data_IF_375983395194
#
_entry.id   IF_375983395194
#
_cell.length_a   1.000
_cell.length_b   1.000
_cell.length_c   1.000
_cell.angle_alpha   90.00
_cell.angle_beta   90.00
_cell.angle_gamma   90.00
#
_symmetry.space_group_name_H-M   'P 1'
#
loop_
_entity.id
_entity.type
_entity.pdbx_description
1 polymer ?
#
# COMPACT_ATOMS: atom_id res chain seq x y z
N UNK A 1 -3.39 4.70 35.97
CA UNK A 1 -4.49 5.03 36.36
C UNK A 1 -5.60 3.39 36.53
N UNK A 2 -6.23 3.25 37.20
CA UNK A 2 -7.45 2.43 37.22
C UNK A 2 -8.47 3.22 36.69
N UNK A 3 -9.23 2.35 35.83
CA UNK A 3 -10.26 3.13 35.18
C UNK A 3 -12.05 1.32 35.89
N UNK A 4 -12.72 1.96 36.31
CA UNK A 4 -13.28 1.01 37.20
C UNK A 4 -14.91 1.79 36.57
N UNK A 5 -15.69 0.31 36.90
CA UNK A 5 -17.46 0.87 36.85
C UNK A 5 -17.89 1.40 37.31
N UNK A 6 -19.59 1.37 37.64
CA UNK A 6 -19.86 2.53 38.32
C UNK A 6 -20.27 1.93 39.61
N UNK A 7 -19.73 0.52 39.79
CA UNK A 7 -19.79 0.01 41.41
C UNK A 7 -18.48 -0.03 41.53
N UNK A 8 -17.39 0.50 41.11
CA UNK A 8 -15.63 0.93 41.75
C UNK A 8 -15.25 -0.40 41.35
N UNK A 9 -15.73 -1.07 40.73
CA UNK A 9 -14.62 -2.44 39.80
C UNK A 9 -14.10 -2.41 38.92
N UNK A 10 -12.32 -3.14 39.29
CA UNK A 10 -11.40 -2.79 38.59
C UNK A 10 -12.21 -2.56 36.88
N UNK A 11 -11.88 -2.82 35.74
CA UNK A 11 -12.26 -2.59 34.47
C UNK A 11 -10.68 -2.72 33.71
N UNK A 12 -9.75 -1.55 33.94
CA UNK A 12 -8.53 -1.42 33.23
C UNK A 12 -7.68 -0.65 34.17
N UNK A 13 -6.71 -0.80 33.83
CA UNK A 13 -5.09 -0.60 34.45
C UNK A 13 -4.55 0.64 32.78
N UNK A 14 -4.58 1.92 33.21
CA UNK A 14 -4.06 2.83 32.20
C UNK A 14 -2.20 3.23 32.57
N UNK A 15 -1.44 2.50 32.37
CA UNK A 15 -0.04 3.29 32.34
C UNK A 15 0.00 4.68 31.94
N UNK A 16 0.99 5.61 32.64
CA UNK A 16 1.30 6.69 32.04
C UNK A 16 1.65 7.12 30.53
N UNK A 17 2.76 5.77 30.46
CA UNK A 17 3.67 5.66 29.02
C UNK A 17 2.51 5.39 28.18
N UNK A 18 1.53 4.69 28.29
CA UNK A 18 0.50 4.39 27.16
C UNK A 18 -0.37 5.84 26.78
N UNK A 19 -0.59 6.40 27.84
CA UNK A 19 -1.17 7.69 28.00
C UNK A 19 -0.26 8.71 26.96
N UNK A 20 0.69 8.70 27.36
CA UNK A 20 1.91 9.35 26.89
C UNK A 20 2.24 9.49 24.98
N UNK A 21 2.18 7.98 25.00
CA UNK A 21 2.16 7.70 23.70
C UNK A 21 1.28 7.80 22.61
N UNK A 22 -0.10 7.54 23.04
CA UNK A 22 -1.51 8.00 22.43
C UNK A 22 -1.09 9.35 22.04
N UNK A 23 -0.60 10.35 22.90
CA UNK A 23 -0.63 12.13 22.87
C UNK A 23 -0.02 12.35 21.97
N UNK A 24 1.30 11.47 22.18
CA UNK A 24 2.60 11.84 21.35
C UNK A 24 1.98 11.37 19.69
N UNK A 25 1.14 10.78 19.73
CA UNK A 25 0.33 9.93 18.05
C UNK A 25 -0.66 10.32 17.34
N UNK A 26 -1.20 11.24 17.34
CA UNK A 26 -2.70 11.60 17.06
C UNK A 26 -3.06 11.26 15.87
N UNK A 27 -2.32 10.16 14.98
CA UNK A 27 -2.62 9.76 13.74
C UNK A 27 -2.68 8.35 13.77
N UNK A 28 -2.63 7.77 14.92
CA UNK A 28 -2.94 6.58 15.27
C UNK A 28 -4.73 5.90 14.43
N UNK A 29 -4.36 4.78 13.93
CA UNK A 29 -6.07 4.22 13.60
C UNK A 29 -6.04 3.37 14.74
N UNK A 30 -7.46 3.50 15.63
CA UNK A 30 -7.72 2.54 16.74
C UNK A 30 -9.54 2.05 16.34
N UNK A 31 -9.25 1.36 16.40
CA UNK A 31 -10.78 0.91 17.14
C UNK A 31 -11.64 1.59 18.19
N UNK A 32 -12.82 1.49 18.15
CA UNK A 32 -13.65 1.24 19.37
C UNK A 32 -13.33 1.12 20.88
N UNK A 33 -12.23 0.13 20.86
CA UNK A 33 -11.58 -0.73 22.04
C UNK A 33 -10.16 0.15 22.33
N UNK A 34 -10.05 1.29 21.58
CA UNK A 34 -8.35 1.19 21.14
C UNK A 34 -7.37 0.39 20.93
N UNK A 35 -7.81 -0.31 20.71
CA UNK A 35 -6.75 -1.47 19.81
C UNK A 35 -6.43 -0.71 18.15
N UNK A 36 -5.63 -1.23 18.22
CA UNK A 36 -4.98 -0.84 16.60
C UNK A 36 -5.50 -1.46 15.46
N UNK A 37 -6.26 -0.87 14.74
CA UNK A 37 -6.85 -1.34 13.36
C UNK A 37 -6.12 -2.27 12.00
N UNK A 38 -5.91 -3.26 12.41
CA UNK A 38 -4.82 -4.45 11.79
C UNK A 38 -5.41 -5.22 10.73
N UNK A 39 -4.60 -5.02 9.48
CA UNK A 39 -4.90 -5.99 8.31
C UNK A 39 -3.74 -7.48 8.29
N UNK A 40 -4.16 -7.81 7.78
CA UNK A 40 -3.74 -9.57 7.16
C UNK A 40 -3.84 -9.71 5.32
N UNK A 41 -2.66 -10.29 5.15
CA UNK A 41 -2.55 -10.65 3.57
C UNK A 41 -2.77 -12.16 3.20
N UNK A 42 -3.77 -12.49 2.69
CA UNK A 42 -4.25 -13.87 2.33
C UNK A 42 -4.17 -14.25 0.55
N UNK A 43 -3.73 -15.42 0.36
CA UNK A 43 -3.67 -15.64 -0.86
C UNK A 43 -5.33 -16.40 -0.80
N UNK A 44 -5.06 -16.99 -2.30
CA UNK A 44 -6.63 -17.96 -3.20
C UNK A 44 -6.15 -19.56 -2.42
N UNK A 45 -5.10 -19.70 -2.31
CA UNK A 45 -5.35 -21.56 -2.13
C UNK A 45 -5.65 -21.81 -0.60
N UNK A 46 -4.88 -20.99 0.68
CA UNK A 46 -5.39 -21.62 1.93
C UNK A 46 -6.49 -21.21 2.33
N UNK A 47 -7.30 -20.09 1.77
CA UNK A 47 -8.10 -19.13 2.15
C UNK A 47 -8.98 -19.48 3.33
N UNK A 48 -9.16 -21.22 2.73
CA UNK A 48 -10.54 -21.45 3.74
C UNK A 48 -10.00 -21.93 5.13
N UNK A 49 -9.14 -21.47 5.34
CA UNK A 49 -7.89 -22.10 6.78
C UNK A 49 -7.93 -20.82 7.56
N UNK A 50 -7.11 -20.30 6.49
CA UNK A 50 -6.37 -19.22 7.03
C UNK A 50 -6.80 -17.87 7.12
N UNK A 51 -8.26 -17.82 6.41
CA UNK A 51 -9.20 -16.54 6.59
C UNK A 51 -9.87 -16.92 8.39
N UNK A 52 -10.57 -17.61 8.75
CA UNK A 52 -11.17 -17.88 9.83
C UNK A 52 -10.10 -17.96 11.19
N UNK A 53 -8.44 -18.31 10.70
CA UNK A 53 -7.80 -18.18 11.64
C UNK A 53 -7.30 -16.63 11.76
N UNK A 54 -7.15 -15.96 11.18
CA UNK A 54 -6.80 -14.33 11.27
C UNK A 54 -7.88 -13.36 11.50
N UNK A 55 -9.40 -14.26 11.51
CA UNK A 55 -10.61 -13.34 11.70
C UNK A 55 -10.27 -13.56 13.44
N UNK A 56 -10.27 -14.65 13.78
CA UNK A 56 -10.28 -15.31 15.61
C UNK A 56 -9.44 -14.79 16.18
N UNK A 57 -8.09 -14.55 15.62
CA UNK A 57 -7.06 -13.60 16.08
C UNK A 57 -7.67 -11.96 15.94
N UNK A 58 -8.04 -11.34 15.53
CA UNK A 58 -8.96 -10.23 15.44
C UNK A 58 -8.22 -9.35 14.65
N UNK A 59 -7.92 -9.78 13.04
CA UNK A 59 -7.83 -9.18 11.80
C UNK A 59 -9.02 -8.19 11.56
N UNK A 60 -8.71 -6.72 11.56
CA UNK A 60 -9.94 -6.23 11.21
C UNK A 60 -10.22 -5.95 9.58
N UNK A 61 -8.95 -5.97 8.80
CA UNK A 61 -9.11 -5.61 7.55
C UNK A 61 -8.23 -7.46 6.87
N UNK A 62 -8.46 -7.78 5.61
CA UNK A 62 -8.27 -8.67 4.82
C UNK A 62 -8.10 -8.10 3.56
N UNK A 63 -6.50 -8.46 2.96
CA UNK A 63 -6.34 -8.54 1.27
C UNK A 63 -6.13 -9.85 0.88
N UNK A 64 -6.69 -9.68 -0.48
CA UNK A 64 -5.88 -10.61 -1.34
C UNK A 64 -4.79 -10.09 -2.27
N UNK A 65 -3.56 -10.91 -1.89
CA UNK A 65 -2.44 -10.24 -2.20
C UNK A 65 -2.05 -10.87 -3.57
N UNK A 66 -1.97 -10.53 -4.49
CA UNK A 66 -1.74 -11.73 -6.16
C UNK A 66 -1.49 -10.23 -7.34
N UNK A 67 -0.34 -11.00 -8.41
CA UNK A 67 0.20 -10.37 -8.94
C UNK A 67 -1.09 -10.31 -10.10
N UNK A 68 -2.17 -10.99 -10.11
CA UNK A 68 -3.23 -10.85 -11.03
C UNK A 68 -3.99 -11.25 -10.31
N UNK A 69 -5.09 -9.99 -10.15
CA UNK A 69 -6.34 -9.93 -9.15
C UNK A 69 -7.52 -10.29 -10.28
N UNK A 70 -7.37 -10.07 -11.20
CA UNK A 70 -9.29 -10.49 -12.57
C UNK A 70 -8.63 -12.13 -13.16
N UNK A 71 -8.91 -12.94 -11.97
CA UNK A 71 -8.96 -14.17 -11.88
C UNK A 71 -10.26 -15.07 -10.86
N UNK A 72 -10.87 -15.92 -11.75
CA UNK A 72 -11.54 -16.47 -11.10
C UNK A 72 -11.25 -17.43 -9.27
N UNK A 73 -10.25 -17.44 -8.94
CA UNK A 73 -9.69 -17.97 -7.92
C UNK A 73 -9.61 -16.70 -6.88
N UNK A 74 -9.59 -15.47 -7.42
CA UNK A 74 -9.85 -14.46 -6.22
C UNK A 74 -11.70 -13.82 -5.86
N UNK A 75 -12.27 -14.43 -7.67
CA UNK A 75 -14.07 -14.12 -7.26
C UNK A 75 -14.37 -15.15 -6.29
N UNK A 76 -13.89 -16.76 -6.46
CA UNK A 76 -14.18 -17.78 -5.47
C UNK A 76 -13.80 -17.65 -3.92
N UNK A 77 -12.74 -16.89 -3.90
CA UNK A 77 -12.61 -16.11 -2.37
C UNK A 77 -13.65 -15.31 -1.87
N UNK A 78 -13.50 -14.02 -2.47
CA UNK A 78 -14.69 -13.13 -2.49
C UNK A 78 -15.85 -13.60 -2.08
N UNK A 79 -16.46 -14.46 -2.71
CA UNK A 79 -17.75 -15.03 -2.58
C UNK A 79 -18.00 -15.72 -1.56
N UNK A 80 -16.69 -16.63 -1.42
CA UNK A 80 -16.58 -17.55 -0.21
C UNK A 80 -16.74 -16.88 1.12
N UNK A 81 -15.99 -15.43 1.04
CA UNK A 81 -15.65 -14.44 2.39
C UNK A 81 -17.40 -13.50 2.40
N UNK A 82 -18.33 -13.67 1.52
CA UNK A 82 -19.47 -13.21 1.77
C UNK A 82 -20.35 -14.10 2.31
N UNK A 83 -20.44 -15.23 1.62
CA UNK A 83 -21.25 -16.33 2.04
C UNK A 83 -20.93 -16.53 3.93
N UNK A 84 -19.55 -17.03 4.21
CA UNK A 84 -19.50 -17.27 5.35
C UNK A 84 -19.53 -16.28 6.79
N UNK A 85 -19.31 -14.84 5.97
CA UNK A 85 -18.96 -13.73 7.40
C UNK A 85 -20.07 -12.56 6.82
N UNK A 86 -20.91 -12.52 5.75
CA UNK A 86 -21.79 -11.15 5.17
C UNK A 86 -20.32 -9.95 4.78
N UNK A 87 -21.01 -8.67 5.44
CA UNK A 87 -20.32 -7.60 5.34
C UNK A 87 -19.24 -7.32 6.80
N UNK A 88 -19.62 -8.53 7.77
CA UNK A 88 -18.66 -8.62 9.17
C UNK A 88 -16.91 -7.97 8.81
N UNK A 89 -16.34 -9.17 7.76
CA UNK A 89 -15.00 -8.61 7.63
C UNK A 89 -14.61 -8.04 6.24
N UNK A 90 -14.16 -7.37 6.84
CA UNK A 90 -13.59 -6.30 5.38
C UNK A 90 -12.74 -6.79 4.65
N UNK A 91 -12.58 -6.80 3.17
CA UNK A 91 -11.63 -7.69 2.32
C UNK A 91 -11.62 -6.92 1.13
N UNK A 92 -10.37 -6.61 1.04
CA UNK A 92 -9.97 -6.26 -0.19
C UNK A 92 -9.11 -7.04 -1.70
N UNK A 93 -9.13 -6.86 -2.81
CA UNK A 93 -8.20 -7.74 -3.63
C UNK A 93 -7.76 -6.99 -4.59
N UNK A 94 -6.97 -7.62 -5.76
CA UNK A 94 -6.15 -7.42 -6.21
C UNK A 94 -5.04 -8.59 -6.79
N UNK A 95 -3.53 -7.46 -7.59
CA UNK A 95 -3.65 -6.31 -8.45
C UNK A 95 -4.66 -6.52 -9.87
N UNK A 96 -5.40 -5.10 -10.16
CA UNK A 96 -5.71 -4.94 -11.45
C UNK A 96 -5.28 -3.69 -11.94
N UNK A 97 -5.41 -3.45 -13.27
CA UNK A 97 -5.00 -2.42 -13.74
C UNK A 97 -5.61 -1.22 -14.87
N UNK A 98 -7.06 -1.78 -15.18
CA UNK A 98 -8.29 -1.53 -15.90
C UNK A 98 -9.70 -1.51 -14.99
N UNK A 99 -10.63 -1.08 -16.07
CA UNK A 99 -12.01 -1.01 -15.35
C UNK A 99 -12.60 -2.48 -15.04
N UNK A 100 -12.00 -3.21 -16.80
CA UNK A 100 -12.70 -4.54 -16.33
C UNK A 100 -12.08 -5.60 -15.16
N UNK A 101 -10.83 -5.33 -14.63
CA UNK A 101 -10.69 -5.91 -13.53
C UNK A 101 -10.82 -5.25 -12.55
N UNK A 102 -11.32 -3.97 -12.49
CA UNK A 102 -12.05 -3.54 -11.27
C UNK A 102 -13.75 -3.44 -10.97
N UNK A 103 -14.84 -3.59 -11.88
CA UNK A 103 -15.58 -4.35 -12.20
C UNK A 103 -15.83 -5.84 -11.87
N UNK A 104 -15.02 -6.59 -12.34
CA UNK A 104 -15.14 -7.94 -11.81
C UNK A 104 -14.92 -8.33 -10.50
N UNK A 105 -13.96 -7.23 -9.73
CA UNK A 105 -13.96 -7.92 -8.11
C UNK A 105 -14.89 -7.06 -7.02
N UNK A 106 -15.30 -5.74 -7.98
CA UNK A 106 -16.43 -4.59 -7.32
C UNK A 106 -17.37 -6.14 -7.32
N UNK A 107 -18.21 -6.93 -8.33
CA UNK A 107 -19.16 -7.32 -8.33
C UNK A 107 -19.03 -8.81 -7.52
N UNK A 108 -17.87 -9.03 -7.56
CA UNK A 108 -17.56 -10.31 -6.40
C UNK A 108 -17.57 -10.06 -4.93
N UNK A 109 -18.09 -8.72 -4.81
CA UNK A 109 -17.98 -7.91 -3.34
C UNK A 109 -16.34 -7.83 -2.66
N UNK A 110 -15.24 -7.47 -3.43
CA UNK A 110 -14.66 -6.95 -2.93
C UNK A 110 -14.93 -5.34 -2.00
N UNK A 111 -14.24 -5.32 -0.65
CA UNK A 111 -14.53 -3.87 0.03
C UNK A 111 -13.54 -2.90 -0.72
N UNK A 112 -12.52 -2.76 -0.89
CA UNK A 112 -11.71 -1.99 -1.92
C UNK A 112 -10.69 -3.10 -2.96
N UNK A 113 -10.34 -2.34 -3.68
CA UNK A 113 -9.49 -2.37 -4.54
C UNK A 113 -8.04 -1.93 -4.99
N UNK A 114 -6.66 -3.02 -5.24
CA UNK A 114 -5.68 -2.61 -5.14
C UNK A 114 -5.31 -2.57 -6.92
N UNK A 115 -4.54 -1.58 -7.35
CA UNK A 115 -4.38 -1.26 -8.74
C UNK A 115 -2.36 -1.26 -8.50
N UNK A 116 -2.02 -1.85 -10.06
CA UNK A 116 -0.91 -2.07 -10.14
C UNK A 116 -0.62 -3.24 -10.35
N UNK A 117 -0.08 -3.57 -11.31
CA UNK A 117 0.82 -4.98 -12.31
C UNK A 117 2.00 -4.47 -12.91
N UNK A 118 3.73 -4.66 -12.25
CA UNK A 118 4.36 -4.76 -12.70
C UNK A 118 5.16 -3.70 -11.98
N UNK A 119 4.59 -2.30 -11.32
CA UNK A 119 4.89 -1.34 -10.87
C UNK A 119 5.95 -1.36 -9.71
N UNK A 120 6.37 -2.17 -8.98
CA UNK A 120 6.69 -2.07 -7.73
C UNK A 120 8.82 -2.19 -8.27
N UNK A 121 9.53 -1.38 -7.12
CA UNK A 121 10.68 -1.07 -7.77
C UNK A 121 11.98 -2.46 -7.44
N UNK A 122 11.05 -3.52 -7.29
CA UNK A 122 11.83 -5.03 -7.28
C UNK A 122 10.99 -5.83 -8.38
N UNK A 123 9.92 -5.47 -8.71
CA UNK A 123 9.46 -6.04 -9.50
C UNK A 123 9.76 -6.32 -11.18
N UNK A 124 9.84 -7.34 -11.74
CA UNK A 124 10.05 -7.26 -13.02
C UNK A 124 9.72 -8.42 -14.12
N UNK A 125 7.88 -8.21 -13.49
CA UNK A 125 7.18 -9.10 -13.98
C UNK A 125 6.92 -8.46 -15.57
N UNK A 126 7.03 -7.30 -15.39
CA UNK A 126 7.02 -6.49 -17.42
C UNK A 126 7.67 -7.22 -18.01
N UNK A 127 8.94 -7.53 -17.46
CA UNK A 127 10.60 -7.31 -18.67
C UNK A 127 10.16 -8.68 -18.46
N UNK A 128 9.60 -9.63 -17.73
CA UNK A 128 9.94 -11.24 -17.91
C UNK A 128 8.53 -11.78 -18.43
N UNK A 129 7.43 -11.41 -18.41
CA UNK A 129 6.17 -12.03 -18.87
C UNK A 129 5.82 -10.44 -19.87
N UNK A 130 6.07 -9.52 -20.37
CA UNK A 130 5.05 -8.56 -21.11
C UNK A 130 3.86 -7.96 -20.78
N UNK A 131 3.35 -8.41 -19.41
CA UNK A 131 2.59 -7.99 -18.83
C UNK A 131 2.56 -6.85 -17.51
N UNK A 132 1.82 -5.94 -17.46
CA UNK A 132 1.28 -4.77 -16.84
C UNK A 132 1.02 -3.74 -17.76
N UNK A 133 0.56 -1.94 -17.06
CA UNK A 133 0.15 -1.09 -17.37
C UNK A 133 1.07 -0.20 -16.31
N UNK A 134 1.05 1.36 -17.10
CA UNK A 134 1.44 2.41 -16.66
C UNK A 134 0.77 2.86 -15.75
N UNK A 135 1.20 3.16 -14.24
CA UNK A 135 0.64 3.09 -12.80
C UNK A 135 -0.56 4.20 -13.09
N UNK A 136 0.18 5.58 -13.75
CA UNK A 136 -0.63 6.71 -13.66
C UNK A 136 -1.83 6.33 -14.44
N UNK A 137 -1.99 5.52 -15.85
CA UNK A 137 -3.12 5.32 -16.49
C UNK A 137 -3.76 4.26 -16.00
N UNK A 138 -3.59 3.31 -15.16
CA UNK A 138 -4.25 2.28 -14.17
C UNK A 138 -4.94 3.30 -13.18
N UNK A 139 -4.38 4.02 -12.30
CA UNK A 139 -5.24 4.34 -11.78
C UNK A 139 -6.17 5.55 -12.09
N UNK A 140 -5.53 6.21 -13.05
CA UNK A 140 -7.06 7.63 -13.79
C UNK A 140 -7.74 6.42 -14.37
N UNK A 141 -8.27 5.45 -14.74
CA UNK A 141 -9.29 4.16 -15.62
C UNK A 141 -9.62 3.73 -14.56
N UNK A 142 -9.01 3.52 -13.92
CA UNK A 142 -10.01 2.40 -12.29
C UNK A 142 -10.71 3.82 -11.35
N UNK A 143 -10.10 4.63 -11.53
CA UNK A 143 -10.62 5.65 -10.70
C UNK A 143 -12.33 6.26 -11.67
N UNK A 144 -12.15 6.43 -12.53
CA UNK A 144 -13.21 6.61 -13.59
C UNK A 144 -14.32 5.28 -13.32
N UNK A 145 -13.59 4.36 -12.88
CA UNK A 145 -14.64 2.79 -13.49
C UNK A 145 -15.15 2.85 -12.17
N UNK A 146 -14.30 3.28 -10.93
CA UNK A 146 -15.14 3.13 -9.20
C UNK A 146 -15.92 4.56 -9.12
N UNK A 147 -16.17 5.97 -10.18
CA UNK A 147 -16.95 6.57 -10.13
C UNK A 147 -18.28 6.30 -10.67
N UNK A 148 -18.21 5.36 -11.91
CA UNK A 148 -19.25 4.77 -12.56
C UNK A 148 -20.08 3.29 -11.96
N UNK A 149 -19.23 3.11 -11.08
CA UNK A 149 -20.04 2.17 -10.62
C UNK A 149 -20.47 2.85 -9.39
N UNK A 150 -19.83 3.38 -8.53
CA UNK A 150 -20.96 4.66 -7.72
C UNK A 150 -22.18 4.87 -8.07
N UNK A 151 -21.96 5.72 -9.18
CA UNK A 151 -23.30 6.52 -9.46
C UNK A 151 -24.13 5.32 -9.89
N UNK A 152 -23.63 3.84 -10.25
CA UNK A 152 -24.91 3.14 -10.81
C UNK A 152 -25.71 2.27 -9.44
N UNK A 153 -24.92 2.11 -8.50
CA UNK A 153 -24.93 0.96 -7.43
C UNK A 153 -25.19 1.55 -6.08
N UNK A 154 -24.66 3.07 -5.79
CA UNK A 154 -24.70 3.85 -4.39
C UNK A 154 -23.27 3.16 -4.06
N UNK A 155 -22.80 1.85 -3.69
CA UNK A 155 -21.70 1.58 -3.68
C UNK A 155 -20.53 2.44 -3.55
N UNK A 156 -19.49 2.75 -2.82
CA UNK A 156 -18.48 3.26 -3.03
C UNK A 156 -16.92 2.69 -2.77
N UNK A 157 -16.63 1.84 -3.84
CA UNK A 157 -15.42 0.73 -3.66
C UNK A 157 -13.84 1.67 -3.65
N UNK A 158 -13.22 1.86 -2.29
CA UNK A 158 -11.89 2.50 -2.58
C UNK A 158 -10.96 1.95 -2.96
N UNK A 159 -10.15 2.71 -3.98
CA UNK A 159 -8.50 1.95 -4.37
C UNK A 159 -7.82 2.71 -3.89
N UNK A 160 -6.29 1.28 -4.61
CA UNK A 160 -5.41 1.71 -3.72
C UNK A 160 -4.77 1.86 -4.82
N UNK A 161 -3.85 2.76 -4.91
CA UNK A 161 -2.56 2.40 -5.34
C UNK A 161 -1.08 2.12 -4.74
N UNK A 162 -1.21 0.50 -5.95
CA UNK A 162 0.07 -0.14 -5.89
C UNK A 162 1.44 -0.15 -6.42
N UNK A 163 2.12 -0.01 -5.93
CA UNK A 163 3.23 0.42 -6.79
C UNK A 163 4.23 1.24 -7.62
N UNK A 164 5.12 1.65 -8.10
CA UNK A 164 5.55 2.85 -8.28
C UNK A 164 5.99 4.46 -7.80
N UNK A 165 5.75 4.11 -6.44
CA UNK A 165 5.95 5.60 -5.64
C UNK A 165 7.07 5.42 -5.44
N UNK A 166 8.41 6.25 -6.12
CA UNK A 166 9.34 6.11 -5.29
C UNK A 166 9.99 7.84 -4.71
N UNK A 167 9.21 8.81 -4.69
CA UNK A 167 9.09 10.10 -4.53
C UNK A 167 7.76 10.59 -4.09
N UNK A 168 7.94 11.24 -2.62
CA UNK A 168 6.94 11.91 -2.07
C UNK A 168 6.01 12.97 -3.02
N UNK A 169 5.83 13.41 -3.82
CA UNK A 169 5.14 14.05 -4.75
C UNK A 169 4.56 12.87 -5.75
N UNK A 170 5.11 11.52 -6.06
CA UNK A 170 4.36 11.07 -6.44
C UNK A 170 2.81 9.89 -5.49
N UNK A 171 3.00 10.00 -4.44
CA UNK A 171 2.06 10.22 -3.40
C UNK A 171 0.88 11.09 -3.67
N UNK A 172 1.20 12.44 -4.00
CA UNK A 172 0.39 13.40 -4.21
C UNK A 172 -0.60 13.28 -5.99
N UNK A 173 0.50 13.09 -6.73
CA UNK A 173 0.19 12.46 -8.04
C UNK A 173 -0.42 11.27 -7.54
N UNK A 174 -0.21 10.50 -7.19
CA UNK A 174 -1.05 9.02 -7.21
C UNK A 174 -2.91 9.22 -6.45
N UNK A 175 -2.74 10.01 -5.58
CA UNK A 175 -4.35 10.88 -5.09
C UNK A 175 -4.59 11.49 -5.54
N UNK A 176 -4.35 12.50 -6.54
CA UNK A 176 -5.24 13.24 -7.18
C UNK A 176 -5.07 12.51 -8.56
N UNK A 177 -4.57 11.76 -9.28
CA UNK A 177 -5.45 11.02 -9.96
C UNK A 177 -6.59 9.80 -9.69
N UNK A 178 -6.97 9.99 -8.10
CA UNK A 178 -7.94 9.13 -7.71
C UNK A 178 -7.99 8.40 -6.91
N UNK A 179 -6.64 7.63 -6.37
CA UNK A 179 -6.56 7.37 -5.68
C UNK A 179 -6.93 7.28 -3.85
N UNK A 180 -7.50 5.81 -3.31
CA UNK A 180 -8.28 6.65 -1.76
C UNK A 180 -6.76 6.52 -0.59
N UNK A 181 -6.09 5.81 -1.09
CA UNK A 181 -4.95 5.49 -0.70
C UNK A 181 -3.82 5.16 -0.88
N UNK A 182 -2.28 4.54 -0.91
CA UNK A 182 -1.37 4.35 -1.40
C UNK A 182 -1.05 3.19 -0.70
N UNK A 183 -0.32 2.22 -1.15
CA UNK A 183 0.58 0.90 -0.77
C UNK A 183 2.21 1.11 -1.26
N UNK A 184 2.80 1.28 0.13
CA UNK A 184 4.34 1.28 -0.22
C UNK A 184 5.38 0.33 -0.25
N UNK A 185 6.24 -0.68 -0.73
CA UNK A 185 6.95 -1.28 -0.67
C UNK A 185 7.97 -0.46 0.04
N UNK A 186 8.83 -0.01 -1.01
CA UNK A 186 10.48 0.43 -0.99
C UNK A 186 10.61 1.79 -0.13
N UNK A 187 9.65 2.58 0.17
CA UNK A 187 9.54 3.49 1.20
C UNK A 187 10.05 2.87 2.41
N UNK A 188 9.16 1.97 3.41
CA UNK A 188 8.92 1.40 4.12
C UNK A 188 10.50 0.75 4.31
N UNK A 189 11.08 0.06 3.20
CA UNK A 189 12.08 -0.94 3.32
C UNK A 189 13.23 -0.10 3.81
N UNK A 190 13.55 1.15 3.31
CA UNK A 190 14.53 1.87 3.74
C UNK A 190 15.02 2.11 5.44
N UNK A 191 13.67 2.01 6.21
CA UNK A 191 13.72 2.84 7.60
C UNK A 191 14.15 1.67 8.65
N UNK A 192 14.58 2.56 9.76
CA UNK A 192 15.19 1.48 10.94
C UNK A 192 14.48 0.45 11.41
N UNK A 193 13.40 0.68 11.40
CA UNK A 193 11.94 -0.35 12.27
C UNK A 193 11.35 -1.24 10.91
N UNK A 194 11.91 -1.57 9.55
CA UNK A 194 12.30 -2.52 9.36
C UNK A 194 13.02 -3.39 9.63
N UNK A 195 12.62 -5.02 9.19
CA UNK A 195 13.52 -5.82 9.88
C UNK A 195 14.47 -6.17 9.60
N UNK A 196 15.40 -5.93 8.53
CA UNK A 196 16.49 -5.80 7.66
C UNK A 196 17.44 -5.19 8.27
N UNK A 197 18.81 -5.61 8.37
CA UNK A 197 19.68 -5.01 8.57
C UNK A 197 20.40 -3.83 7.94
N UNK A 198 20.91 -2.92 8.60
CA UNK A 198 21.41 -1.61 8.29
C UNK A 198 23.09 -2.04 7.78
N UNK A 199 23.26 -2.25 6.47
CA UNK A 199 24.50 -2.76 6.02
C UNK A 199 25.79 -1.51 5.56
N UNK A 200 26.53 -1.01 5.24
CA UNK A 200 27.74 -0.11 4.47
C UNK A 200 27.89 -1.10 3.59
N UNK A 201 27.81 -0.63 2.12
CA UNK A 201 28.36 -1.10 0.79
C UNK A 201 28.99 0.13 0.33
N UNK A 202 29.73 0.24 -0.32
CA UNK A 202 31.16 0.95 -1.03
C UNK A 202 31.11 2.14 -0.09
N UNK A 203 30.95 2.39 1.11
CA UNK A 203 30.45 3.23 1.71
C UNK A 203 29.19 4.37 2.00
N UNK A 204 28.10 3.69 1.97
CA UNK A 204 26.94 3.90 1.68
C UNK A 204 26.07 3.04 2.52
N UNK A 205 25.45 3.95 3.13
CA UNK A 205 24.23 2.81 4.39
C UNK A 205 23.03 2.47 3.38
N UNK A 206 22.81 1.17 3.35
CA UNK A 206 21.95 0.32 2.43
C UNK A 206 21.09 -0.69 3.43
N UNK A 207 19.35 -0.94 3.21
CA UNK A 207 19.08 -2.50 3.95
C UNK A 207 18.49 -3.07 2.51
N UNK A 208 18.63 -4.05 2.94
CA UNK A 208 18.20 -5.03 2.04
C UNK A 208 17.01 -4.97 1.92
N UNK A 209 16.62 -5.53 0.37
CA UNK A 209 15.08 -5.16 -0.14
C UNK A 209 15.03 -5.90 -1.20
N UNK A 210 14.20 -7.38 -1.12
CA UNK A 210 13.81 -8.36 -1.98
C UNK A 210 12.21 -8.36 -2.99
N UNK A 211 11.95 -8.81 -3.88
CA UNK A 211 10.46 -9.31 -4.49
C UNK A 211 10.02 -10.80 -4.18
N UNK A 212 8.72 -10.62 -3.36
CA UNK A 212 8.26 -12.15 -3.39
C UNK A 212 8.41 -13.12 -4.16
N UNK A 213 8.61 -12.54 -5.64
CA UNK A 213 8.84 -13.60 -6.41
C UNK A 213 10.50 -13.60 -7.18
N UNK A 214 10.92 -13.31 -5.77
CA UNK A 214 12.83 -13.85 -6.02
C UNK A 214 13.00 -14.73 -5.77
N UNK A 215 14.09 -15.73 -6.27
CA UNK A 215 14.92 -16.35 -5.26
C UNK A 215 14.83 -16.82 -4.18
N UNK A 216 15.12 -15.31 -3.59
CA UNK A 216 15.41 -15.41 -2.11
C UNK A 216 13.83 -15.39 -1.18
N UNK A 217 12.88 -14.98 -2.12
CA UNK A 217 11.90 -15.27 -0.98
C UNK A 217 11.20 -16.04 -0.89
N UNK A 218 11.77 -17.05 -1.98
CA UNK A 218 10.84 -18.45 -2.00
C UNK A 218 12.05 -19.43 -1.31
N UNK A 219 13.20 -19.41 -0.72
CA UNK A 219 13.85 -20.21 -0.06
C UNK A 219 13.32 -19.92 1.12
N UNK A 220 12.38 -19.05 1.50
CA UNK A 220 12.04 -18.99 2.87
C UNK A 220 10.19 -19.33 2.89
N UNK A 221 10.14 -20.72 2.19
CA UNK A 221 9.24 -21.57 1.67
C UNK A 221 7.70 -20.61 1.84
N UNK A 222 7.68 -19.30 1.51
CA UNK A 222 6.24 -18.53 1.56
C UNK A 222 5.07 -19.33 0.19
N UNK A 223 5.97 -20.03 -0.49
CA UNK A 223 4.87 -20.33 -1.75
C UNK A 223 5.05 -21.87 -2.08
N UNK A 224 5.91 -22.88 -0.96
CA UNK A 224 5.83 -24.02 -0.80
C UNK A 224 4.69 -24.97 -0.78
N UNK A 225 4.01 -24.80 -2.10
CA UNK A 225 2.27 -25.82 -1.88
C UNK A 225 2.10 -27.17 -2.61
N UNK A 226 3.69 -27.62 -2.48
CA UNK A 226 3.74 -28.95 -2.51
C UNK A 226 3.71 -28.97 -4.50
N UNK A 227 4.15 -28.17 -5.17
CA UNK A 227 4.90 -28.73 -6.38
C UNK A 227 6.01 -28.68 -6.87
N UNK A 228 6.47 -28.46 -8.20
CA UNK A 228 8.42 -28.49 -8.24
C UNK A 228 8.65 -27.22 -7.59
N UNK A 229 9.96 -27.54 -7.15
CA UNK A 229 10.15 -26.13 -6.19
C UNK A 229 10.92 -25.58 -7.19
N UNK A 230 10.81 -25.40 -8.37
CA UNK A 230 12.16 -24.52 -9.07
C UNK A 230 10.91 -23.47 -9.72
N UNK A 231 11.20 -22.01 -9.05
CA UNK A 231 10.75 -21.34 -10.09
C UNK A 231 11.41 -21.80 -11.48
N UNK A 232 10.59 -21.31 -13.07
CA UNK A 232 11.14 -21.22 -14.06
C UNK A 232 12.11 -20.00 -14.85
N UNK A 233 10.98 -19.08 -13.73
CA UNK A 233 12.02 -17.65 -13.79
C UNK A 233 11.64 -16.74 -12.76
N UNK A 234 12.82 -15.80 -12.52
CA UNK A 234 12.31 -14.96 -11.26
C UNK A 234 11.47 -13.49 -11.83
N UNK A 235 9.97 -13.08 -10.84
CA UNK A 235 9.35 -12.01 -11.35
C UNK A 235 10.14 -10.82 -10.31
N UNK A 236 10.63 -10.69 -9.37
CA UNK A 236 11.48 -9.83 -8.64
C UNK A 236 12.69 -10.17 -8.05
N UNK A 237 13.78 -9.22 -7.65
CA UNK A 237 14.98 -8.87 -7.68
C UNK A 237 15.26 -9.02 -6.36
N UNK A 238 16.26 -9.85 -5.93
CA UNK A 238 16.84 -9.22 -4.34
C UNK A 238 18.09 -8.01 -4.63
N UNK A 239 17.74 -6.85 -3.35
CA UNK A 239 18.32 -5.60 -4.08
C UNK A 239 18.76 -5.10 -2.84
N UNK A 240 19.14 -3.96 -2.53
CA UNK A 240 19.46 -2.68 -1.87
C UNK A 240 18.56 -1.60 -1.76
N UNK A 241 18.03 -0.96 -1.00
CA UNK A 241 17.38 0.70 -0.50
C UNK A 241 18.60 1.27 0.30
N UNK A 242 18.67 2.62 -0.35
CA UNK A 242 19.28 3.66 0.45
C UNK A 242 18.42 3.70 2.04
N UNK A 243 19.32 3.84 2.93
CA UNK A 243 19.09 3.72 4.41
C UNK A 243 18.74 4.92 4.35
N UNK A 244 17.17 5.47 5.01
CA UNK A 244 16.69 7.34 5.32
C UNK A 244 16.26 7.11 7.02
N UNK A 245 17.04 6.65 7.44
CA UNK A 245 16.73 6.85 9.04
C UNK A 245 15.55 6.15 9.51
N UNK A 246 14.73 7.19 10.93
CA UNK A 246 13.62 6.72 10.90
C UNK A 246 12.15 6.41 10.14
N UNK A 247 11.58 5.60 10.70
CA UNK A 247 10.17 5.86 10.06
C UNK A 247 9.38 6.98 10.77
N UNK A 248 9.42 7.28 11.94
CA UNK A 248 8.80 8.84 12.35
C UNK A 248 8.76 9.78 11.66
N UNK A 249 10.17 9.76 11.44
CA UNK A 249 10.79 11.41 10.65
C UNK A 249 10.45 11.23 9.31
N UNK A 250 10.66 9.93 8.61
CA UNK A 250 10.28 10.35 6.89
C UNK A 250 8.69 10.26 6.36
N UNK A 251 7.91 9.70 7.62
CA UNK A 251 6.56 9.50 7.62
C UNK A 251 5.83 11.19 8.13
N UNK A 252 6.33 11.64 8.90
CA UNK A 252 5.75 13.25 9.05
C UNK A 252 6.14 13.96 8.16
N UNK A 253 7.78 13.97 7.48
CA UNK A 253 7.84 14.63 6.40
C UNK A 253 7.24 14.76 4.83
N UNK A 254 7.36 13.44 4.51
CA UNK A 254 6.31 13.01 3.55
C UNK A 254 4.90 13.40 3.60
N UNK A 255 3.88 13.61 4.79
CA UNK A 255 2.61 13.90 5.24
C UNK A 255 2.96 15.18 5.45
N UNK A 256 3.56 15.74 5.40
CA UNK A 256 3.94 17.64 5.28
C UNK A 256 3.52 18.29 3.94
N UNK A 257 5.16 17.17 3.29
CA UNK A 257 4.87 17.69 2.01
C UNK A 257 3.18 17.35 0.94
N UNK A 258 2.87 16.60 1.27
CA UNK A 258 1.25 16.32 0.77
C UNK A 258 0.09 16.87 0.99
N UNK A 259 0.46 17.35 2.35
CA UNK A 259 -0.65 18.32 3.05
C UNK A 259 -0.25 19.49 2.35
N UNK A 260 0.71 20.01 2.39
CA UNK A 260 1.24 21.22 1.57
C UNK A 260 0.69 21.51 0.32
N UNK A 261 0.55 20.29 -0.69
CA UNK A 261 0.41 20.21 -1.74
C UNK A 261 -1.28 20.47 -2.02
N UNK A 262 -1.81 19.61 -0.65
CA UNK A 262 -3.30 19.93 -0.77
C UNK A 262 -4.23 21.25 0.01
N UNK A 263 -3.13 22.23 0.76
CA UNK A 263 -3.38 23.52 0.60
C UNK A 263 -3.11 23.97 -0.30
N UNK A 264 -1.75 24.12 -1.31
CA UNK A 264 -1.85 24.81 -2.27
C UNK A 264 -3.28 24.69 -3.96
N UNK A 265 -4.18 23.67 -3.56
CA UNK A 265 -4.62 23.35 -4.36
C UNK A 265 -6.17 23.52 -3.65
N UNK A 266 -6.20 23.92 -2.48
CA UNK A 266 -7.58 24.33 -1.55
C UNK A 266 -8.24 23.35 -1.20
N UNK A 267 -7.70 22.17 -1.07
CA UNK A 267 -8.31 20.72 -0.58
C UNK A 267 -8.02 20.63 1.08
N UNK A 268 -9.27 20.89 1.66
CA UNK A 268 -8.85 19.74 3.13
C UNK A 268 -9.52 18.40 3.36
N UNK A 269 -9.70 17.67 2.39
CA UNK A 269 -9.76 16.26 1.91
C UNK A 269 -8.81 15.35 0.82
N UNK A 270 -8.64 14.30 0.65
CA UNK A 270 -8.29 13.67 -0.71
C UNK A 270 -9.46 14.02 -1.87
N UNK A 271 -10.94 13.31 -1.00
CA UNK A 271 -11.89 13.96 -2.18
C UNK A 271 -12.17 14.87 -2.61
N UNK A 272 -11.34 15.93 -1.95
CA UNK A 272 -11.51 17.88 -2.50
C UNK A 272 -10.45 17.44 -3.42
N UNK A 273 -8.86 16.77 -2.97
CA UNK A 273 -8.32 17.23 -3.61
C UNK A 273 -8.30 16.75 -5.11
N UNK A 274 -8.66 15.09 -5.63
CA UNK A 274 -9.58 14.77 -6.38
C UNK A 274 -10.10 15.44 -7.43
N UNK A 275 -10.92 16.67 -7.02
CA UNK A 275 -12.08 17.44 -7.54
C UNK A 275 -11.54 18.54 -7.99
N UNK A 276 -10.32 19.14 -7.56
CA UNK A 276 -9.75 20.48 -7.43
C UNK A 276 -8.30 20.32 -8.25
N UNK A 277 -7.86 19.84 -8.11
CA UNK A 277 -6.06 19.38 -8.55
C UNK A 277 -6.19 19.19 -9.74
N UNK A 278 -5.63 19.87 -10.71
CA UNK A 278 -5.48 19.79 -12.62
C UNK A 278 -4.17 18.89 -13.14
N UNK A 279 -4.37 17.98 -13.25
CA UNK A 279 -3.07 17.23 -13.94
C UNK A 279 -2.94 18.09 -15.29
N UNK A 280 -1.10 17.64 -15.15
CA UNK A 280 -0.95 18.03 -16.84
C UNK A 280 0.26 17.47 -17.00
N UNK A 281 -0.03 16.98 -18.67
CA UNK A 281 1.10 16.02 -19.46
C UNK A 281 2.43 16.75 -19.35
N UNK A 282 3.42 16.32 -19.09
CA UNK A 282 4.31 16.99 -19.62
C UNK A 282 5.55 16.52 -20.49
N UNK A 283 6.37 17.09 -21.00
CA UNK A 283 7.67 16.28 -21.78
C UNK A 283 8.93 15.94 -20.61
N UNK A 284 9.48 15.19 -21.04
CA UNK A 284 10.90 15.09 -20.64
C UNK A 284 11.69 16.52 -20.21
N UNK A 285 11.91 17.45 -20.99
CA UNK A 285 12.58 18.42 -21.13
C UNK A 285 11.63 19.21 -19.44
N UNK A 286 10.39 19.56 -19.65
CA UNK A 286 9.75 19.92 -18.74
C UNK A 286 9.88 19.18 -17.15
N UNK A 287 10.26 17.68 -17.22
CA UNK A 287 10.49 17.34 -15.71
C UNK A 287 12.07 17.94 -15.36
N UNK A 288 12.99 17.89 -16.39
CA UNK A 288 14.06 18.62 -15.81
C UNK A 288 13.67 19.83 -15.64
N UNK A 289 12.78 20.91 -16.33
CA UNK A 289 12.72 22.45 -15.61
C UNK A 289 12.20 22.52 -14.26
N UNK A 290 11.27 20.71 -13.86
CA UNK A 290 10.66 20.71 -12.70
C UNK A 290 11.33 20.63 -11.79
N UNK A 291 13.22 20.31 -11.65
CA UNK A 291 13.92 20.28 -10.79
C UNK A 291 14.72 21.83 -10.72
N UNK A 292 15.79 21.08 -9.69
CA UNK A 292 16.42 21.84 -9.78
C UNK A 292 18.03 21.64 -10.80
N UNK A 293 17.99 23.33 -11.62
CA UNK A 293 18.70 22.58 -12.98
C UNK A 293 19.43 24.29 -13.08
N UNK A 294 20.51 24.27 -14.09
CA UNK A 294 21.42 25.35 -14.06
C UNK A 294 22.13 25.89 -12.60
N UNK A 295 22.00 24.89 -11.94
CA UNK A 295 22.98 25.39 -10.27
C UNK A 295 23.93 24.16 -9.80
N UNK A 296 24.55 24.74 -9.27
CA UNK A 296 25.55 23.60 -8.58
C UNK A 296 25.02 23.19 -7.09
N UNK A 297 24.66 22.54 -6.28
CA UNK A 297 24.17 21.79 -5.30
C UNK A 297 25.33 22.21 -4.54
N UNK A 298 25.54 22.47 -3.17
CA UNK A 298 26.21 22.78 -2.27
C UNK A 298 26.40 21.46 -1.63
N UNK A 299 25.39 20.48 -1.51
CA UNK A 299 25.40 19.23 -0.98
C UNK A 299 24.82 18.03 -1.56
N UNK A 300 25.82 17.15 -1.96
CA UNK A 300 25.92 15.83 -3.27
C UNK A 300 24.60 14.77 -2.66
N UNK A 301 24.64 15.06 -0.93
CA UNK A 301 23.36 13.69 -0.48
C UNK A 301 22.14 14.23 -1.14
N UNK A 302 21.51 15.14 -1.81
CA UNK A 302 20.62 15.51 -2.63
C UNK A 302 20.61 14.78 -3.91
N UNK A 303 21.73 14.71 -4.59
CA UNK A 303 21.56 13.85 -5.55
C UNK A 303 21.96 12.58 -5.98
N UNK A 304 21.59 11.89 -4.44
CA UNK A 304 21.74 10.06 -4.30
C UNK A 304 20.33 9.77 -4.24
N UNK A 305 18.95 10.92 -4.80
CA UNK A 305 17.93 10.15 -4.70
C UNK A 305 16.95 10.45 -5.94
N UNK A 306 18.36 10.63 -6.78
CA UNK A 306 17.41 10.79 -8.37
C UNK A 306 17.98 9.49 -8.93
#
# INVERSE_FOLDING_TARGET
MPVVDDEGRLKHFVFRKDYDNHKSNPNEILDEHKSFIVGAGVNTRDYMERIPALVDAGADVLCIDSSEGYSEWQKETLEWVRKKYGDKVKIGAGNVVDKEGFDFLADAGADFIKIGIGGGSICITREQKGIGRGQATSVIEVAAARNEYFEKTGIYIPICSDGGIVYDYHMTLALAMGADFIMLGRYFARFDESPTNKLNVNGNYVKEYWGEGSNRARNWQRYDLGGDPRMKFEEGVDSYVPYAGTLHDNVNLSLSKVKSTMCNCGALSISELQKKAKLTLVSATSIVEGGAHDVILRDSSQNAIR
#
